data_IF_015216704681
#
_entry.id   IF_015216704681
#
_cell.length_a   1.000
_cell.length_b   1.000
_cell.length_c   1.000
_cell.angle_alpha   90.00
_cell.angle_beta   90.00
_cell.angle_gamma   90.00
#
_symmetry.space_group_name_H-M   'P 1'
#
loop_
_entity.id
_entity.type
_entity.pdbx_description
1 polymer ?
#
# COMPACT_ATOMS: atom_id res chain seq x y z
N UNK A 1 -33.05 4.56 -11.78
CA UNK A 1 -32.43 3.50 -11.64
C UNK A 1 -31.22 3.40 -11.80
N UNK A 2 -30.17 3.69 -10.67
CA UNK A 2 -28.64 4.26 -10.41
C UNK A 2 -28.06 2.60 -11.57
N UNK A 3 -27.52 2.93 -12.20
CA UNK A 3 -26.46 2.07 -12.59
C UNK A 3 -25.28 2.12 -12.21
N UNK A 4 -25.20 1.29 -10.72
CA UNK A 4 -24.08 0.87 -9.81
C UNK A 4 -22.98 0.37 -10.96
N UNK A 5 -21.65 1.80 -11.42
CA UNK A 5 -20.68 1.24 -12.18
C UNK A 5 -19.82 0.33 -10.96
N UNK A 6 -19.92 -0.66 -11.31
CA UNK A 6 -19.20 -1.21 -10.40
C UNK A 6 -17.98 -1.07 -11.08
N UNK A 7 -17.16 0.01 -10.83
CA UNK A 7 -15.38 0.03 -11.21
C UNK A 7 -15.59 -0.74 -9.90
N UNK A 8 -14.79 -1.61 -10.61
CA UNK A 8 -13.71 -2.68 -10.03
C UNK A 8 -12.32 -1.93 -10.38
N UNK A 9 -11.69 -1.02 -9.35
CA UNK A 9 -10.63 -0.35 -9.55
C UNK A 9 -9.53 -1.47 -9.55
N UNK A 10 -9.50 -1.69 -10.34
CA UNK A 10 -7.97 -2.93 -10.77
C UNK A 10 -6.83 -2.25 -10.56
N UNK A 11 -6.81 -1.68 -9.84
CA UNK A 11 -5.14 -0.79 -9.14
C UNK A 11 -4.29 -1.88 -9.39
N UNK A 12 -3.33 -1.35 -9.91
CA UNK A 12 -1.64 -1.93 -10.05
C UNK A 12 -1.17 -1.80 -8.86
N UNK A 13 -0.54 -3.14 -8.07
CA UNK A 13 0.05 -3.09 -6.77
C UNK A 13 1.43 -2.36 -7.24
N UNK A 14 1.65 -1.22 -6.29
CA UNK A 14 2.87 -0.21 -6.28
C UNK A 14 4.27 -0.74 -6.08
N UNK A 15 4.06 -1.79 -5.35
CA UNK A 15 5.08 -2.56 -4.98
C UNK A 15 5.82 -3.82 -5.79
N UNK A 16 4.78 -4.16 -6.39
CA UNK A 16 4.90 -5.11 -7.49
C UNK A 16 6.06 -4.16 -8.70
N UNK A 17 5.02 -2.79 -9.07
CA UNK A 17 5.72 -2.31 -9.84
C UNK A 17 7.34 -1.19 -10.09
N UNK A 18 7.45 -1.37 -8.00
CA UNK A 18 9.09 -0.48 -8.07
C UNK A 18 9.88 -1.75 -8.19
N UNK A 19 9.82 -2.90 -7.87
CA UNK A 19 10.31 -4.30 -7.36
C UNK A 19 10.92 -4.51 -8.95
N UNK A 20 12.57 -4.43 -9.14
CA UNK A 20 12.71 -4.62 -10.55
C UNK A 20 13.13 -6.05 -10.90
N UNK A 21 12.21 -7.49 -10.05
CA UNK A 21 11.75 -8.50 -10.47
C UNK A 21 10.23 -8.74 -10.41
N UNK A 22 9.81 -7.25 -9.71
CA UNK A 22 8.36 -7.42 -10.14
C UNK A 22 7.41 -7.39 -11.52
N UNK A 23 5.90 -7.70 -11.92
CA UNK A 23 5.27 -7.29 -12.92
C UNK A 23 4.75 -5.95 -12.87
N UNK A 24 4.70 -4.56 -13.54
CA UNK A 24 4.55 -3.51 -13.55
C UNK A 24 3.12 -3.74 -13.76
N UNK A 25 2.31 -4.66 -14.22
CA UNK A 25 1.11 -5.20 -14.85
C UNK A 25 0.67 -5.71 -13.80
N UNK A 26 0.69 -5.72 -12.58
CA UNK A 26 0.14 -6.68 -11.87
C UNK A 26 -1.06 -6.02 -11.14
N UNK A 27 -2.57 -6.70 -11.58
CA UNK A 27 -3.73 -5.72 -10.99
C UNK A 27 -4.14 -6.65 -10.21
N UNK A 28 -4.51 -6.13 -9.07
CA UNK A 28 -5.54 -6.65 -7.94
C UNK A 28 -7.15 -5.92 -7.76
N UNK A 29 -7.79 -6.78 -7.14
CA UNK A 29 -8.91 -6.83 -7.03
C UNK A 29 -9.08 -6.63 -5.88
N UNK A 30 -8.62 -6.63 -4.77
CA UNK A 30 -7.97 -6.60 -2.97
C UNK A 30 -6.94 -6.45 -2.84
N UNK A 31 -6.40 -5.13 -3.09
CA UNK A 31 -5.03 -4.84 -2.64
C UNK A 31 -4.35 -5.20 -1.47
N UNK A 32 -5.15 -5.34 -0.50
CA UNK A 32 -4.93 -5.93 1.22
C UNK A 32 -4.83 -7.78 1.17
N UNK A 33 -5.51 -8.12 0.44
CA UNK A 33 -5.00 -9.48 0.13
C UNK A 33 -4.12 -10.02 -0.97
N UNK A 34 -3.58 -9.32 -1.87
CA UNK A 34 -2.51 -9.02 -2.48
C UNK A 34 -1.04 -8.95 -1.46
N UNK A 35 -1.16 -8.22 -0.96
CA UNK A 35 0.45 -7.36 -0.33
C UNK A 35 0.28 -8.49 0.74
N UNK A 36 -1.36 -8.94 1.71
CA UNK A 36 -0.29 -10.26 2.69
C UNK A 36 -0.05 -11.00 2.07
N UNK A 37 -0.71 -12.04 0.59
CA UNK A 37 -0.14 -13.11 0.18
C UNK A 37 1.54 -12.87 -0.56
N UNK A 38 1.67 -11.75 -0.93
CA UNK A 38 2.62 -11.84 -2.07
C UNK A 38 4.08 -11.10 -1.40
N UNK A 39 3.32 -10.31 -0.77
CA UNK A 39 4.57 -9.15 -0.08
C UNK A 39 4.53 -9.52 1.38
N UNK A 40 4.22 -10.38 2.07
CA UNK A 40 3.85 -11.14 3.14
C UNK A 40 3.96 -9.38 4.18
N UNK A 41 2.98 -8.26 3.75
CA UNK A 41 2.93 -7.68 4.34
C UNK A 41 1.67 -7.96 5.88
N UNK A 42 3.04 -7.70 7.42
CA UNK A 42 1.58 -7.77 8.31
C UNK A 42 1.53 -6.24 8.84
N UNK A 43 0.40 -5.92 8.79
CA UNK A 43 -0.35 -4.88 9.62
C UNK A 43 0.43 -4.49 10.95
N UNK A 44 0.65 -5.11 11.43
CA UNK A 44 1.22 -5.46 13.26
C UNK A 44 2.82 -5.30 13.08
N UNK A 45 3.19 -5.21 12.13
CA UNK A 45 4.66 -4.86 12.28
C UNK A 45 5.05 -3.73 11.49
N UNK A 46 4.48 -2.95 11.05
CA UNK A 46 4.14 -2.07 10.06
C UNK A 46 3.27 -0.40 10.60
N UNK A 47 2.22 -0.99 11.67
CA UNK A 47 1.27 0.06 11.88
C UNK A 47 1.59 -0.09 13.14
N UNK A 48 1.74 0.98 14.00
CA UNK A 48 1.45 0.89 15.33
C UNK A 48 -0.18 1.86 15.45
N UNK A 49 -1.17 0.75 16.02
CA UNK A 49 -2.10 1.20 16.66
C UNK A 49 -2.24 2.12 17.03
N UNK A 50 -1.16 2.29 18.41
CA UNK A 50 -1.32 3.82 19.73
C UNK A 50 -0.31 4.84 18.86
N UNK A 51 -0.28 4.83 17.42
CA UNK A 51 -0.12 5.93 16.95
C UNK A 51 -0.96 7.00 16.17
N UNK A 52 -1.07 8.48 16.56
CA UNK A 52 -1.64 9.20 15.46
C UNK A 52 -1.32 9.13 14.08
N UNK A 53 -2.33 9.44 12.73
CA UNK A 53 -2.00 9.06 11.72
C UNK A 53 -0.85 10.69 11.48
N UNK A 54 -1.39 11.72 12.20
CA UNK A 54 -0.56 12.71 12.02
C UNK A 54 1.31 12.51 12.50
N UNK A 55 0.87 12.50 13.39
CA UNK A 55 2.53 11.66 13.67
C UNK A 55 3.20 10.73 13.28
N UNK A 56 2.37 9.80 12.71
CA UNK A 56 3.02 8.79 12.04
C UNK A 56 3.77 9.72 10.66
N UNK A 57 2.74 10.89 9.98
CA UNK A 57 3.29 11.38 8.93
C UNK A 57 4.76 12.54 8.94
N UNK A 58 4.46 12.66 10.37
CA UNK A 58 5.20 13.81 10.83
C UNK A 58 6.82 13.35 10.94
N UNK A 59 6.53 12.22 11.59
CA UNK A 59 8.03 10.82 11.70
C UNK A 59 8.80 10.28 10.31
N UNK A 60 7.64 10.11 9.36
CA UNK A 60 8.12 9.67 8.18
C UNK A 60 8.38 10.73 7.52
N UNK A 61 7.93 12.14 7.54
CA UNK A 61 8.84 13.32 6.88
C UNK A 61 10.17 13.95 7.74
N UNK A 62 10.20 13.34 9.14
CA UNK A 62 11.62 13.80 9.49
C UNK A 62 12.64 13.02 8.87
N UNK A 63 12.05 11.22 8.98
CA UNK A 63 13.44 10.17 8.43
C UNK A 63 13.33 10.58 7.30
N UNK A 64 12.87 10.70 6.07
CA UNK A 64 13.14 11.54 4.68
C UNK A 64 14.19 12.77 4.65
N UNK A 65 13.73 13.52 5.32
CA UNK A 65 15.32 14.32 5.77
C UNK A 65 16.15 14.20 6.30
N UNK A 66 16.56 12.82 7.00
CA UNK A 66 17.76 12.34 7.40
C UNK A 66 18.47 11.74 6.77
N UNK A 67 17.51 11.04 6.21
CA UNK A 67 18.54 9.81 4.97
C UNK A 67 18.84 10.83 3.78
N UNK A 68 20.10 11.30 3.82
CA UNK A 68 20.81 12.29 2.62
C UNK A 68 21.66 11.55 2.26
#
# INVERSE_FOLDING_TARGET
MTTAAVFVYIQVCPVCASMPWGNPHQKSINFLSHLNLRHRFEYDTYVDYGMDDDDALQQALEASLKEK
#
